data_IF_745737954204
#
_entry.id   IF_745737954204
#
_cell.length_a   1.000
_cell.length_b   1.000
_cell.length_c   1.000
_cell.angle_alpha   90.00
_cell.angle_beta   90.00
_cell.angle_gamma   90.00
#
_symmetry.space_group_name_H-M   'P 1'
#
loop_
_entity.id
_entity.type
_entity.pdbx_description
1 polymer ?
#
# COMPACT_ATOMS: atom_id res chain seq x y z
N UNK A 1 4.09 -17.57 13.26
CA UNK A 1 5.00 -18.73 13.27
C UNK A 1 5.54 -18.99 11.97
N UNK A 2 6.47 -19.33 11.88
CA UNK A 2 6.79 -19.14 10.23
C UNK A 2 6.02 -19.90 9.33
N UNK A 3 6.22 -19.23 8.08
CA UNK A 3 5.57 -20.08 6.77
C UNK A 3 5.95 -21.30 6.44
N UNK A 4 5.07 -21.96 6.65
CA UNK A 4 5.51 -23.71 6.09
C UNK A 4 4.76 -24.15 4.94
N UNK A 5 4.14 -23.28 4.07
CA UNK A 5 3.26 -23.37 2.84
C UNK A 5 3.68 -22.47 2.38
N UNK A 6 3.53 -22.47 0.53
CA UNK A 6 3.46 -21.10 -0.38
C UNK A 6 2.12 -20.27 0.21
N UNK A 7 1.32 -20.83 0.68
CA UNK A 7 -0.66 -20.49 1.18
C UNK A 7 -0.30 -19.55 2.41
N UNK A 8 1.04 -19.77 3.17
CA UNK A 8 1.00 -19.07 4.62
C UNK A 8 1.35 -17.42 4.93
N UNK A 9 1.90 -16.96 3.10
CA UNK A 9 2.42 -15.63 2.79
C UNK A 9 0.90 -14.85 2.80
N UNK A 10 0.97 -13.78 3.45
CA UNK A 10 -0.03 -12.33 3.17
C UNK A 10 -0.38 -12.05 1.97
N UNK A 11 0.73 -12.39 1.33
CA UNK A 11 1.08 -11.96 -0.49
C UNK A 11 1.46 -13.30 -1.30
N UNK A 12 0.20 -13.53 -1.72
CA UNK A 12 0.29 -14.60 -2.93
C UNK A 12 -0.22 -14.85 -4.20
N UNK A 13 0.56 -15.29 -5.18
CA UNK A 13 -0.26 -15.68 -6.48
C UNK A 13 -1.15 -16.72 -6.63
N UNK A 14 -2.19 -16.03 -7.33
CA UNK A 14 -3.73 -16.74 -7.58
C UNK A 14 -3.38 -17.47 -8.90
N UNK A 15 -3.83 -18.71 -9.25
CA UNK A 15 -4.13 -19.00 -10.81
C UNK A 15 -5.63 -18.23 -11.68
N UNK A 16 -6.37 -17.65 -11.00
CA UNK A 16 -7.20 -17.54 -11.87
C UNK A 16 -7.62 -16.25 -10.95
N UNK A 17 -7.02 -14.90 -11.94
CA UNK A 17 -7.00 -13.59 -11.79
C UNK A 17 -8.34 -13.02 -12.93
N UNK A 18 -8.61 -11.63 -12.74
CA UNK A 18 -9.54 -11.53 -13.90
C UNK A 18 -9.05 -11.56 -14.87
N UNK A 19 -8.22 -12.05 -15.65
CA UNK A 19 -7.72 -12.52 -16.57
C UNK A 19 -5.97 -12.76 -16.53
N UNK A 20 -5.88 -14.23 -17.00
CA UNK A 20 -5.25 -14.95 -16.44
C UNK A 20 -4.58 -15.09 -14.63
N UNK A 21 -3.10 -14.64 -14.49
CA UNK A 21 -2.78 -14.86 -13.24
C UNK A 21 -3.64 -13.57 -12.49
N UNK A 22 -3.52 -13.79 -10.70
CA UNK A 22 -3.77 -12.62 -9.99
C UNK A 22 -2.80 -13.02 -8.61
N UNK A 23 -3.18 -11.83 -8.52
CA UNK A 23 -2.56 -11.83 -6.34
C UNK A 23 -3.54 -11.68 -5.46
N UNK A 24 -3.44 -12.43 -4.81
CA UNK A 24 -4.54 -12.36 -3.54
C UNK A 24 -3.27 -11.58 -2.03
N UNK A 25 -4.00 -10.84 -1.27
CA UNK A 25 -3.27 -10.35 -0.67
C UNK A 25 -4.26 -10.32 0.47
N UNK A 26 -3.92 -10.60 1.43
CA UNK A 26 -3.98 -11.04 2.86
C UNK A 26 -3.71 -10.25 4.09
N UNK A 27 -4.74 -10.03 5.12
CA UNK A 27 -4.32 -9.59 6.39
C UNK A 27 -4.41 -10.45 7.65
N UNK A 28 -2.83 -11.10 8.02
CA UNK A 28 -2.72 -12.16 9.12
C UNK A 28 -2.62 -11.69 10.46
N UNK A 29 -3.10 -12.83 11.16
CA UNK A 29 -2.42 -12.86 12.84
C UNK A 29 -0.66 -12.86 12.24
N UNK A 30 0.18 -12.60 13.28
CA UNK A 30 1.39 -12.93 13.16
C UNK A 30 2.03 -14.08 14.09
N UNK A 31 0.78 -14.37 15.42
CA UNK A 31 0.93 -15.14 15.84
C UNK A 31 2.06 -14.67 17.38
N UNK A 32 2.58 -15.62 17.98
CA UNK A 32 3.21 -15.24 19.62
C UNK A 32 4.31 -14.70 18.72
N UNK A 33 5.30 -15.00 18.11
CA UNK A 33 6.22 -14.29 17.52
C UNK A 33 5.90 -13.09 17.09
N UNK A 34 4.92 -12.64 16.58
CA UNK A 34 4.76 -10.86 16.33
C UNK A 34 4.66 -10.05 17.23
N UNK A 35 3.56 -10.98 18.40
CA UNK A 35 3.24 -10.16 19.61
C UNK A 35 3.82 -10.10 20.16
N UNK A 36 5.34 -11.15 20.80
CA UNK A 36 6.50 -10.02 20.88
C UNK A 36 7.66 -9.21 20.59
N UNK A 37 7.43 -8.70 19.14
CA UNK A 37 7.90 -7.81 18.38
C UNK A 37 6.81 -6.82 17.92
N UNK A 38 5.67 -6.73 18.96
CA UNK A 38 4.11 -5.74 18.90
C UNK A 38 3.90 -5.86 17.27
N UNK A 39 4.01 -6.42 16.22
CA UNK A 39 4.16 -7.21 15.00
C UNK A 39 2.77 -7.63 15.06
N UNK A 40 1.31 -7.58 15.48
CA UNK A 40 -0.10 -8.38 16.45
C UNK A 40 -0.01 -8.64 14.64
N UNK A 41 -0.15 -7.83 13.53
CA UNK A 41 -0.64 -8.68 12.32
C UNK A 41 0.06 -8.13 11.00
N UNK A 42 -0.09 -8.76 10.23
CA UNK A 42 0.43 -8.33 8.80
C UNK A 42 -0.15 -7.98 7.26
N UNK A 43 -0.41 -7.15 6.94
CA UNK A 43 -1.24 -6.93 5.83
C UNK A 43 -0.18 -7.48 4.62
N UNK A 44 -1.29 -8.18 3.82
CA UNK A 44 -0.68 -8.44 2.49
C UNK A 44 -0.51 -7.28 1.37
N UNK A 45 0.69 -6.97 0.84
CA UNK A 45 0.76 -5.75 0.36
C UNK A 45 2.08 -6.87 -0.69
N UNK A 46 1.30 -5.46 -2.22
CA UNK A 46 2.43 -5.62 -3.49
C UNK A 46 2.20 -4.32 -3.74
N UNK A 47 3.75 -3.98 -4.46
CA UNK A 47 4.38 -2.34 -4.74
C UNK A 47 5.22 -2.47 -5.60
N UNK A 48 4.96 -1.30 -6.10
CA UNK A 48 6.18 -0.96 -7.32
C UNK A 48 7.34 -0.38 -6.52
N UNK A 49 8.91 -0.79 -6.01
CA UNK A 49 9.83 -0.62 -5.29
C UNK A 49 10.84 -0.89 -4.69
N UNK A 50 11.59 -0.79 -3.59
CA UNK A 50 12.24 -2.07 -2.81
C UNK A 50 12.16 -1.98 -1.87
N UNK A 51 12.85 -3.39 -1.19
CA UNK A 51 12.22 -3.50 0.59
C UNK A 51 13.88 -3.48 0.94
N UNK A 52 13.84 -3.54 2.15
CA UNK A 52 14.80 -3.50 3.15
C UNK A 52 14.91 -4.43 3.95
N UNK A 53 15.43 -5.62 3.71
CA UNK A 53 15.12 -6.49 4.75
C UNK A 53 15.53 -6.20 6.74
N UNK A 54 16.68 -5.51 6.75
CA UNK A 54 17.49 -5.24 7.45
C UNK A 54 16.16 -3.90 8.82
N UNK A 55 15.53 -3.00 7.95
CA UNK A 55 14.63 -2.59 8.05
C UNK A 55 13.24 -3.14 8.88
N UNK A 56 12.94 -4.19 8.39
CA UNK A 56 11.63 -4.94 8.32
C UNK A 56 10.93 -5.19 9.58
N UNK A 57 11.79 -5.81 10.78
CA UNK A 57 11.42 -5.81 11.86
C UNK A 57 11.66 -4.82 13.08
N UNK A 58 12.66 -3.59 12.34
CA UNK A 58 12.97 -2.39 13.72
C UNK A 58 11.99 -1.47 13.16
N UNK A 59 11.71 -1.00 11.91
CA UNK A 59 10.82 0.11 11.49
C UNK A 59 10.60 -0.39 9.98
N UNK A 60 8.81 -1.54 10.07
CA UNK A 60 8.75 -2.16 9.10
C UNK A 60 8.23 -0.48 7.78
N UNK A 61 8.20 0.36 8.84
CA UNK A 61 7.84 1.61 7.43
C UNK A 61 8.10 1.86 6.15
N UNK A 62 9.79 1.79 6.90
CA UNK A 62 11.32 2.65 6.59
C UNK A 62 11.26 1.51 5.70
N UNK A 63 11.14 -0.13 5.81
CA UNK A 63 11.45 -1.04 5.26
C UNK A 63 11.21 -1.27 3.11
N UNK A 64 10.03 -0.19 3.49
CA UNK A 64 9.25 -0.08 1.80
C UNK A 64 9.78 1.25 1.37
N UNK A 65 10.50 0.77 0.32
CA UNK A 65 10.97 2.32 -0.58
C UNK A 65 10.07 2.72 -2.10
N UNK A 66 9.52 3.20 -2.38
CA UNK A 66 8.29 2.98 -3.16
C UNK A 66 8.63 3.94 -4.64
N UNK A 67 8.65 3.14 -5.86
CA UNK A 67 8.27 3.50 -7.05
C UNK A 67 9.81 4.26 -7.46
N UNK A 68 9.79 3.30 -8.74
CA UNK A 68 10.71 3.39 -9.85
C UNK A 68 10.99 4.67 -10.91
N UNK A 69 11.64 5.13 -11.58
CA UNK A 69 11.97 6.13 -12.75
C UNK A 69 10.64 6.38 -13.79
N UNK A 70 10.22 7.15 -13.60
CA UNK A 70 9.24 7.14 -14.72
C UNK A 70 8.78 8.52 -15.64
N UNK A 71 8.46 8.59 -16.39
CA UNK A 71 8.86 9.62 -17.46
C UNK A 71 8.11 10.00 -18.64
N UNK A 72 6.87 9.29 -18.19
CA UNK A 72 5.32 9.86 -18.79
C UNK A 72 4.16 10.59 -17.46
N UNK A 73 3.56 11.72 -18.16
CA UNK A 73 2.40 11.88 -16.87
C UNK A 73 1.35 10.13 -17.04
N UNK A 74 0.99 10.54 -15.78
CA UNK A 74 -0.20 9.11 -15.16
C UNK A 74 -1.30 9.84 -15.33
N UNK A 75 -2.68 9.51 -15.83
CA UNK A 75 -3.62 9.99 -16.16
C UNK A 75 -4.72 9.24 -15.20
N UNK A 76 -4.35 8.33 -14.94
CA UNK A 76 -5.52 7.14 -14.26
C UNK A 76 -4.82 6.03 -13.90
N UNK A 77 -5.01 5.69 -12.63
CA UNK A 77 -5.23 4.11 -12.00
C UNK A 77 -5.76 3.00 -12.13
N UNK A 78 -6.26 1.88 -13.16
CA UNK A 78 -7.29 1.17 -13.82
C UNK A 78 -6.82 -0.14 -12.99
N UNK A 79 -7.49 -0.96 -12.67
CA UNK A 79 -7.85 -2.41 -12.42
C UNK A 79 -8.82 -2.93 -12.07
N UNK A 80 -9.03 -4.49 -11.79
CA UNK A 80 -10.08 -4.79 -11.25
C UNK A 80 -9.35 -5.58 -10.01
N UNK A 81 -10.17 -5.68 -8.97
CA UNK A 81 -10.59 -6.09 -7.33
C UNK A 81 -11.79 -6.80 -7.15
N UNK A 82 -10.84 -7.73 -5.94
CA UNK A 82 -12.30 -8.55 -5.14
C UNK A 82 -11.89 -8.20 -3.96
N UNK A 83 -12.83 -7.91 -2.94
CA UNK A 83 -12.49 -7.47 -1.67
C UNK A 83 -13.50 -7.83 -0.40
N UNK A 84 -13.15 -8.47 0.37
CA UNK A 84 -13.65 -9.20 1.75
C UNK A 84 -13.16 -8.43 2.61
N UNK A 85 -13.62 -7.97 3.74
CA UNK A 85 -12.99 -7.53 5.24
C UNK A 85 -13.41 -8.90 5.84
N UNK A 86 -12.39 -8.87 6.63
CA UNK A 86 -11.93 -9.74 7.99
C UNK A 86 -12.88 -9.35 8.62
N UNK A 87 -13.54 -10.73 9.37
CA UNK A 87 -14.32 -10.51 10.84
C UNK A 87 -14.50 -9.75 12.29
N UNK A 88 -12.84 -9.69 12.21
CA UNK A 88 -12.14 -9.03 12.97
C UNK A 88 -11.25 -7.81 12.64
N UNK A 89 -11.96 -6.50 13.01
CA UNK A 89 -10.87 -5.45 13.26
C UNK A 89 -10.02 -5.52 14.36
N UNK A 90 -8.67 -5.41 14.91
CA UNK A 90 -7.98 -5.08 15.78
C UNK A 90 -6.88 -4.44 15.69
N UNK A 91 -6.53 -3.29 16.78
CA UNK A 91 -5.74 -2.53 17.06
C UNK A 91 -5.09 -2.88 18.07
N UNK A 92 -3.56 -2.90 17.60
CA UNK A 92 -2.59 -4.05 19.12
C UNK A 92 -3.01 -4.77 19.61
N UNK A 93 -3.71 -6.08 18.60
CA UNK A 93 -4.18 -7.11 18.98
C UNK A 93 -5.49 -7.09 19.70
N UNK A 94 -6.26 -5.66 20.27
CA UNK A 94 -7.43 -5.98 20.90
C UNK A 94 -8.58 -5.82 19.76
N UNK A 95 -9.73 -6.96 19.75
CA UNK A 95 -10.39 -6.14 18.96
C UNK A 95 -11.24 -4.77 18.89
N UNK A 96 -11.76 -4.36 18.14
CA UNK A 96 -12.62 -3.28 17.88
C UNK A 96 -13.89 -3.81 17.30
N UNK A 97 -14.98 -3.50 18.06
CA UNK A 97 -16.20 -3.90 17.26
C UNK A 97 -17.08 -2.65 16.30
N UNK A 98 -17.78 -2.87 15.76
CA UNK A 98 -18.18 -2.25 14.72
C UNK A 98 -17.56 -1.30 13.84
N UNK A 99 -16.03 -1.70 14.05
CA UNK A 99 -14.96 -1.34 12.90
C UNK A 99 -14.83 -2.07 11.64
N UNK A 100 -15.03 -1.98 10.37
CA UNK A 100 -14.60 -3.08 9.66
C UNK A 100 -13.77 -2.37 8.61
N UNK A 101 -12.20 -3.08 8.26
CA UNK A 101 -11.55 -2.57 7.28
C UNK A 101 -11.59 -2.83 6.05
N UNK A 102 -11.02 -1.70 5.43
CA UNK A 102 -10.88 -1.33 3.73
C UNK A 102 -9.35 -1.96 3.38
N UNK A 103 -9.43 -2.49 1.70
CA UNK A 103 -8.53 -2.47 1.08
C UNK A 103 -8.09 -0.87 0.61
N UNK A 104 -6.77 -1.04 0.36
CA UNK A 104 -5.52 0.59 0.07
C UNK A 104 -5.30 0.21 -1.08
N UNK A 105 -5.71 1.19 -2.58
CA UNK A 105 -5.19 0.72 -4.07
C UNK A 105 -4.66 2.54 -4.20
N UNK A 106 -3.50 2.77 -4.23
CA UNK A 106 -2.80 3.85 -4.67
C UNK A 106 -1.89 3.73 -5.11
N UNK A 107 -1.64 4.89 -6.57
CA UNK A 107 -0.10 5.33 -6.93
C UNK A 107 0.08 6.60 -6.30
N UNK A 108 1.75 6.90 -6.40
CA UNK A 108 1.92 8.18 -5.96
C UNK A 108 2.95 8.55 -7.42
N UNK A 109 3.17 9.64 -7.57
CA UNK A 109 3.85 10.15 -8.35
C UNK A 109 4.80 11.31 -7.60
N UNK A 110 6.30 11.09 -7.19
CA UNK A 110 6.97 11.96 -6.66
C UNK A 110 8.23 12.88 -7.20
N UNK A 111 8.57 13.76 -7.33
CA UNK A 111 9.73 14.43 -7.45
C UNK A 111 11.19 13.93 -7.28
N UNK A 112 12.19 13.68 -7.69
CA UNK A 112 13.30 12.40 -7.50
C UNK A 112 14.59 13.22 -8.13
N UNK A 113 15.29 13.77 -7.73
CA UNK A 113 16.68 14.46 -8.18
C UNK A 113 17.37 13.40 -8.50
N UNK A 114 17.44 12.46 -7.59
CA UNK A 114 18.55 11.15 -8.12
C UNK A 114 17.59 9.64 -8.11
N UNK A 115 18.55 8.80 -7.78
CA UNK A 115 18.08 7.29 -7.57
C UNK A 115 18.03 6.90 -6.06
N UNK A 116 18.65 7.93 -4.74
CA UNK A 116 18.53 7.63 -3.68
C UNK A 116 17.35 8.01 -3.12
N UNK A 117 16.67 9.52 -3.66
CA UNK A 117 15.17 9.73 -3.56
C UNK A 117 14.27 8.41 -3.24
N UNK A 118 14.15 8.52 -2.37
CA UNK A 118 12.49 7.49 -2.27
C UNK A 118 11.37 7.50 -1.33
N UNK A 119 10.64 7.79 -1.32
CA UNK A 119 9.39 7.79 -0.32
C UNK A 119 9.46 6.22 0.21
N UNK A 120 8.50 6.50 1.47
CA UNK A 120 8.97 5.14 2.29
C UNK A 120 7.30 4.92 2.81
N UNK A 121 6.45 4.34 3.85
CA UNK A 121 5.34 3.93 4.18
C UNK A 121 5.62 5.33 5.50
N UNK A 122 6.17 6.52 6.04
CA UNK A 122 6.74 7.39 6.81
C UNK A 122 5.77 9.03 5.90
N UNK A 123 6.52 8.53 4.63
CA UNK A 123 6.20 9.77 3.99
C UNK A 123 5.11 9.94 2.50
N UNK A 124 5.06 8.56 2.10
CA UNK A 124 4.61 8.66 0.90
C UNK A 124 3.02 9.18 0.85
N UNK A 125 2.44 10.16 2.01
CA UNK A 125 1.53 10.96 1.88
C UNK A 125 1.79 12.32 1.86
N UNK A 126 2.76 12.65 2.66
CA UNK A 126 2.81 13.86 3.31
C UNK A 126 3.86 14.24 2.42
N UNK A 127 4.87 14.04 2.09
CA UNK A 127 6.09 14.31 1.61
C UNK A 127 5.94 15.63 0.54
N UNK A 128 6.71 16.73 0.87
CA UNK A 128 6.90 17.68 -0.46
C UNK A 128 7.08 17.28 -1.43
N UNK A 129 7.72 16.50 -1.84
CA UNK A 129 8.38 15.63 -3.05
C UNK A 129 7.13 15.01 -4.03
N UNK A 130 5.88 15.12 -3.61
CA UNK A 130 4.91 14.09 -3.75
C UNK A 130 3.81 15.28 -4.70
N UNK A 131 3.89 15.13 -5.90
CA UNK A 131 3.49 15.89 -7.29
C UNK A 131 1.66 15.25 -7.44
N UNK A 132 1.61 14.50 -7.82
CA UNK A 132 0.12 13.62 -8.13
C UNK A 132 -0.37 12.20 -7.48
N UNK A 133 -1.55 12.03 -7.01
CA UNK A 133 -1.71 10.80 -5.86
C UNK A 133 -3.29 10.62 -6.69
N UNK A 134 -3.20 9.28 -7.21
CA UNK A 134 -4.55 8.13 -7.61
C UNK A 134 -4.63 7.55 -6.48
N UNK A 135 -5.46 7.38 -5.32
CA UNK A 135 -6.14 6.88 -3.89
C UNK A 135 -7.49 6.38 -4.42
N UNK A 136 -7.63 5.36 -4.24
CA UNK A 136 -9.15 5.25 -3.82
C UNK A 136 -9.68 5.63 -2.57
N UNK A 137 -10.89 5.91 -2.69
CA UNK A 137 -11.17 6.49 -1.26
C UNK A 137 -11.81 5.32 -0.19
N UNK A 138 -11.86 5.25 0.67
CA UNK A 138 -12.59 4.22 1.86
C UNK A 138 -13.82 3.52 1.73
N UNK A 139 -14.73 5.05 0.94
CA UNK A 139 -16.25 5.45 0.79
C UNK A 139 -16.33 4.28 -0.65
N UNK A 140 -15.34 4.09 -1.45
CA UNK A 140 -15.16 3.85 -2.52
C UNK A 140 -15.35 2.23 -2.93
N UNK A 141 -14.28 1.72 -1.86
CA UNK A 141 -14.37 0.62 -1.52
C UNK A 141 -15.57 -0.74 -1.25
N UNK A 142 -15.83 -1.19 -2.37
CA UNK A 142 -16.82 -1.97 -2.83
C UNK A 142 -16.37 -3.75 -1.80
N UNK A 143 -16.83 -4.06 -0.90
CA UNK A 143 -17.30 -5.90 -0.42
C UNK A 143 -17.94 -6.64 -1.30
N UNK A 144 -17.12 -7.03 -2.23
CA UNK A 144 -18.06 -8.29 -3.24
C UNK A 144 -17.00 -9.57 -3.50
N UNK A 145 -17.39 -10.61 -3.52
CA UNK A 145 -16.70 -11.64 -4.67
C UNK A 145 -16.64 -11.69 -6.09
N UNK A 146 -16.99 -11.26 -6.45
CA UNK A 146 -17.59 -10.44 -8.18
C UNK A 146 -16.12 -9.57 -8.28
N UNK A 147 -15.83 -9.52 -9.53
CA UNK A 147 -14.84 -8.40 -9.73
C UNK A 147 -15.63 -7.06 -9.60
N UNK A 148 -14.34 -6.13 -9.62
CA UNK A 148 -15.14 -5.16 -9.21
C UNK A 148 -14.07 -3.90 -9.76
N UNK A 149 -14.08 -3.24 -10.71
CA UNK A 149 -13.48 -2.54 -11.78
C UNK A 149 -13.18 -1.13 -11.08
N UNK A 150 -12.19 -0.31 -11.01
CA UNK A 150 -11.40 0.44 -10.43
C UNK A 150 -10.57 1.63 -11.49
N UNK A 151 -11.49 3.15 -11.31
CA UNK A 151 -10.91 3.76 -12.37
C UNK A 151 -10.22 4.95 -11.57
N UNK A 152 -9.36 4.96 -11.26
CA UNK A 152 -9.12 6.43 -10.33
C UNK A 152 -8.14 7.56 -10.70
N UNK A 153 -8.38 8.22 -11.36
CA UNK A 153 -7.79 9.92 -11.55
C UNK A 153 -6.53 10.03 -10.86
N UNK A 154 -5.52 10.41 -11.66
CA UNK A 154 -4.18 11.22 -10.69
C UNK A 154 -4.25 12.35 -10.47
N UNK A 155 -4.64 13.34 -9.44
CA UNK A 155 -4.63 14.10 -8.88
C UNK A 155 -3.83 15.30 -8.52
N UNK A 156 -3.62 16.45 -9.02
CA UNK A 156 -1.84 17.30 -8.71
C UNK A 156 -2.18 17.17 -7.02
N UNK A 157 -0.87 17.44 -6.36
CA UNK A 157 -0.84 17.57 -4.66
C UNK A 157 -0.44 18.69 -4.63
N UNK A 158 -1.22 19.93 -3.34
CA UNK A 158 -1.08 20.83 -3.50
C UNK A 158 -0.80 21.96 -4.30
N UNK A 159 -1.42 21.67 -5.35
CA UNK A 159 -1.41 22.14 -6.85
C UNK A 159 -0.34 22.49 -7.75
N UNK A 160 0.46 21.05 -7.50
CA UNK A 160 1.84 21.14 -8.04
C UNK A 160 1.54 20.43 -9.58
N UNK A 161 2.66 20.24 -10.28
CA UNK A 161 2.18 20.24 -11.61
C UNK A 161 3.71 19.60 -12.04
N UNK A 162 3.38 18.51 -13.09
CA UNK A 162 4.81 18.11 -12.98
C UNK A 162 5.07 18.97 -14.99
N UNK A 163 6.62 19.38 -14.38
CA UNK A 163 7.46 19.78 -15.45
C UNK A 163 8.21 18.83 -16.25
N UNK A 164 7.42 19.18 -17.49
CA UNK A 164 8.52 18.23 -19.14
C UNK A 164 9.71 17.97 -18.94
N UNK A 165 10.41 19.15 -18.71
CA UNK A 165 11.71 18.88 -18.61
C UNK A 165 12.51 18.03 -17.78
N UNK A 166 11.84 18.20 -16.28
CA UNK A 166 12.15 17.29 -15.13
C UNK A 166 11.75 16.08 -15.86
N UNK A 167 10.22 15.48 -16.52
CA UNK A 167 10.32 14.30 -16.69
C UNK A 167 11.07 13.55 -17.93
N UNK A 168 10.98 14.21 -18.59
CA UNK A 168 12.14 13.70 -19.48
C UNK A 168 13.70 13.40 -19.46
N UNK A 169 13.94 13.89 -18.37
CA UNK A 169 15.44 13.83 -17.60
C UNK A 169 15.04 12.95 -16.48
N UNK A 170 14.28 12.26 -16.62
CA UNK A 170 13.61 10.92 -15.47
C UNK A 170 14.10 11.51 -13.64
N UNK A 171 13.64 13.08 -13.66
CA UNK A 171 12.97 13.46 -11.99
C UNK A 171 12.50 13.14 -11.41
N UNK A 172 11.49 12.33 -11.80
CA UNK A 172 10.00 12.01 -11.16
C UNK A 172 10.32 9.90 -10.60
N UNK A 173 9.38 9.39 -10.05
CA UNK A 173 9.68 8.06 -9.46
C UNK A 173 7.96 7.95 -9.62
N UNK A 174 7.25 6.72 -10.08
CA UNK A 174 5.99 6.84 -9.70
C UNK A 174 5.65 5.12 -8.78
N UNK A 175 5.24 5.08 -7.60
CA UNK A 175 5.07 3.83 -7.12
C UNK A 175 3.37 3.61 -7.06
N UNK A 176 3.32 2.28 -7.25
CA UNK A 176 1.86 1.79 -7.13
C UNK A 176 2.00 0.50 -6.02
N UNK A 177 0.65 0.33 -5.29
CA UNK A 177 0.75 0.18 -3.58
C UNK A 177 -0.45 -0.05 -3.48
N UNK A 178 -0.83 -2.01 -3.71
CA UNK A 178 -2.05 -2.15 -3.50
C UNK A 178 -1.92 -3.09 -2.12
N UNK A 179 -2.98 -2.93 -0.77
CA UNK A 179 -2.71 -3.35 0.09
C UNK A 179 -4.17 -4.24 0.89
N UNK A 180 -4.61 -5.25 1.19
CA UNK A 180 -5.13 -5.75 1.82
C UNK A 180 -6.28 -4.96 3.00
N UNK A 181 -5.18 -4.41 3.76
CA UNK A 181 -5.67 -2.73 4.96
C UNK A 181 -5.44 -1.86 4.43
N UNK A 182 -5.80 -0.71 4.66
CA UNK A 182 -5.85 0.68 4.57
C UNK A 182 -4.90 1.28 6.15
N UNK A 183 -5.15 0.39 6.84
CA UNK A 183 -4.58 0.85 7.76
C UNK A 183 -3.73 -0.25 8.31
N UNK A 184 -2.96 -1.02 7.23
CA UNK A 184 -2.44 -2.16 7.64
C UNK A 184 -0.49 -1.57 8.25
N UNK A 185 -0.28 -0.66 7.92
CA UNK A 185 0.97 -0.12 8.25
C UNK A 185 0.61 0.30 9.63
N UNK A 186 -0.69 1.14 10.24
CA UNK A 186 -0.93 1.49 11.40
C UNK A 186 -1.20 0.37 12.47
N UNK A 187 -1.51 -0.55 11.84
CA UNK A 187 -1.51 -1.82 13.26
C UNK A 187 -0.73 -2.14 13.74
N UNK A 188 1.03 -2.21 13.10
CA UNK A 188 1.50 -2.13 13.45
C UNK A 188 2.30 -1.06 14.55
N UNK A 189 1.79 -0.06 14.62
CA UNK A 189 2.25 0.91 15.37
C UNK A 189 1.13 1.82 15.67
N UNK A 190 0.57 2.07 17.36
CA UNK A 190 -0.67 3.19 17.03
C UNK A 190 0.37 3.61 18.02
N UNK A 191 0.42 5.26 17.15
CA UNK A 191 0.52 6.52 17.83
C UNK A 191 -0.52 7.36 17.50
N UNK A 192 -1.52 8.18 18.44
CA UNK A 192 -3.13 8.34 17.96
C UNK A 192 -2.57 9.54 16.61
N UNK A 193 -2.47 9.47 15.65
CA UNK A 193 -2.77 10.52 14.95
C UNK A 193 -3.93 11.21 14.84
N UNK A 194 -3.51 12.48 15.65
CA UNK A 194 -4.58 13.22 15.11
C UNK A 194 -5.33 13.74 13.89
N UNK A 195 -6.62 13.36 14.25
CA UNK A 195 -7.17 13.70 13.18
C UNK A 195 -8.26 14.49 13.31
N UNK A 196 -7.68 15.75 13.21
CA UNK A 196 -8.58 17.06 12.55
C UNK A 196 -9.02 17.16 11.64
#
# INVERSE_FOLDING_TARGET
GMANSKTDYPTVQVANGFRGKGVKLETRDTGSFGAMVKMYIAAGNLFIGTFEVGNALTDPRKATNFGFQFYKRPKTLKGHYKFKAGDVYSVEGKPQEGVRDKCDIYAVMYEAENNSVMLNGDDVFTSDKLVSLARIKPEDVVESDQWTDFEIPFEPVKGRVIDDTKLKNGKYKLGIVLSSSVDGACLLYTSPSPRD
#
